data_IF_986152893526
#
_entry.id   IF_986152893526
#
_cell.length_a   1.000
_cell.length_b   1.000
_cell.length_c   1.000
_cell.angle_alpha   90.00
_cell.angle_beta   90.00
_cell.angle_gamma   90.00
#
_symmetry.space_group_name_H-M   'P 1'
#
loop_
_entity.id
_entity.type
_entity.pdbx_description
1 polymer ?
#
# COMPACT_ATOMS: atom_id res chain seq x y z
N UNK A 1 -26.45 17.05 -3.15
CA UNK A 1 -25.21 16.66 -2.77
C UNK A 1 -24.26 16.06 -3.43
N UNK A 2 -23.45 16.44 -4.23
CA UNK A 2 -23.16 15.45 -5.21
C UNK A 2 -21.13 15.67 -4.52
N UNK A 3 -20.72 14.90 -3.83
CA UNK A 3 -19.20 15.06 -3.42
C UNK A 3 -18.39 14.32 -4.56
N UNK A 4 -18.53 14.37 -5.72
CA UNK A 4 -17.30 13.88 -6.45
C UNK A 4 -15.96 13.85 -6.20
N UNK A 5 -15.64 13.71 -4.87
CA UNK A 5 -14.09 14.08 -4.85
C UNK A 5 -13.35 12.53 -5.63
N UNK A 6 -13.25 12.79 -6.80
CA UNK A 6 -12.79 11.64 -7.75
C UNK A 6 -11.16 11.72 -8.12
N UNK A 7 -10.38 12.38 -7.20
CA UNK A 7 -8.79 12.08 -6.93
C UNK A 7 -8.35 11.94 -5.67
N UNK A 8 -8.87 10.52 -5.11
CA UNK A 8 -8.45 10.40 -4.20
C UNK A 8 -7.44 8.85 -4.91
N UNK A 9 -6.26 9.45 -5.51
CA UNK A 9 -5.20 8.86 -5.76
C UNK A 9 -4.28 8.17 -4.61
N UNK A 10 -4.50 6.96 -4.90
CA UNK A 10 -4.44 5.76 -3.86
C UNK A 10 -2.38 5.50 -3.75
N UNK A 11 -1.90 5.48 -2.98
CA UNK A 11 -1.01 5.02 -3.14
C UNK A 11 -0.48 3.96 -2.07
N UNK A 12 0.33 3.18 -1.99
CA UNK A 12 0.92 1.79 -1.25
C UNK A 12 2.14 1.85 -1.62
N UNK A 13 2.86 1.58 -0.57
CA UNK A 13 4.12 1.22 -0.69
C UNK A 13 4.35 -0.34 -1.06
N UNK A 14 5.35 -1.10 -1.72
CA UNK A 14 5.12 -2.11 -2.21
C UNK A 14 6.91 -2.38 -1.75
N UNK A 15 6.94 -3.71 -1.04
CA UNK A 15 8.58 -4.22 -0.64
C UNK A 15 8.62 -4.96 -1.48
N UNK A 16 10.05 -5.18 -1.82
CA UNK A 16 10.39 -5.91 -2.84
C UNK A 16 11.31 -7.12 -1.79
N UNK A 17 11.18 -8.36 -2.19
CA UNK A 17 11.47 -9.13 -0.59
C UNK A 17 12.90 -9.45 -1.69
N UNK A 18 13.03 -9.41 -2.65
CA UNK A 18 14.77 -9.94 -3.12
C UNK A 18 15.80 -8.51 -2.93
N UNK A 19 15.37 -7.31 -2.64
CA UNK A 19 16.11 -6.24 -1.94
C UNK A 19 15.70 -5.24 -1.15
N UNK A 20 14.91 -6.07 0.02
CA UNK A 20 14.31 -4.73 1.03
C UNK A 20 13.87 -3.66 0.58
N UNK A 21 13.30 -2.87 -0.52
CA UNK A 21 13.51 -1.88 -0.75
C UNK A 21 11.64 -1.59 -0.70
N UNK A 22 11.50 -0.67 -0.54
CA UNK A 22 10.24 -0.35 -0.67
C UNK A 22 10.14 0.87 -1.84
N UNK A 23 8.48 0.56 -2.69
CA UNK A 23 8.47 1.43 -4.22
C UNK A 23 6.83 2.16 -3.75
N UNK A 24 6.55 3.14 -4.25
CA UNK A 24 5.57 3.75 -4.02
C UNK A 24 4.59 3.69 -5.42
N UNK A 25 3.56 2.70 -5.04
CA UNK A 25 3.39 2.71 -6.52
C UNK A 25 1.08 2.84 -5.96
N UNK A 26 0.71 3.41 -7.53
CA UNK A 26 -0.52 4.01 -7.43
C UNK A 26 -1.02 3.13 -7.34
N UNK A 27 -2.15 2.73 -6.87
CA UNK A 27 -3.57 2.04 -6.50
C UNK A 27 -4.34 2.30 -7.11
N UNK A 28 -5.33 1.49 -7.77
CA UNK A 28 -7.00 1.86 -7.78
C UNK A 28 -7.58 1.08 -7.24
N UNK A 29 -8.08 1.67 -6.08
CA UNK A 29 -9.04 1.21 -4.74
C UNK A 29 -10.68 2.08 -5.49
N UNK A 30 -11.48 0.61 -4.92
CA UNK A 30 -12.70 0.44 -5.87
C UNK A 30 -13.60 1.16 -4.44
N UNK A 31 -15.18 0.76 -4.37
CA UNK A 31 -15.92 0.70 -3.46
C UNK A 31 -15.10 0.71 -1.91
N UNK A 32 -15.36 1.96 -0.82
CA UNK A 32 -14.98 1.58 0.24
C UNK A 32 -16.47 1.10 0.87
N UNK A 33 -15.72 -0.10 1.38
CA UNK A 33 -16.54 -1.24 2.26
C UNK A 33 -16.53 -1.19 3.42
N UNK A 34 -17.35 -1.64 4.82
CA UNK A 34 -17.61 -1.34 5.86
C UNK A 34 -16.30 -2.19 6.47
N UNK A 35 -16.46 -3.40 6.08
CA UNK A 35 -15.16 -4.47 6.63
C UNK A 35 -13.61 -4.31 5.99
N UNK A 36 -13.68 -2.89 4.82
CA UNK A 36 -12.10 -2.02 4.00
C UNK A 36 -12.43 -1.99 3.07
N UNK A 37 -11.46 -1.98 2.32
CA UNK A 37 -11.10 -1.37 0.71
C UNK A 37 -10.69 -2.07 0.23
N UNK A 38 -11.47 -2.42 -1.31
CA UNK A 38 -11.18 -3.30 -2.35
C UNK A 38 -10.46 -2.76 -3.13
N UNK A 39 -9.36 -3.20 -3.49
CA UNK A 39 -8.03 -3.12 -4.62
C UNK A 39 -8.82 -3.43 -6.06
N UNK A 40 -8.89 -2.48 -7.01
CA UNK A 40 -9.65 -2.79 -8.29
C UNK A 40 -7.88 -2.89 -9.22
N UNK A 41 -7.37 -2.04 -9.13
CA UNK A 41 -6.20 -1.88 -9.94
C UNK A 41 -4.22 -1.90 -9.34
N UNK A 42 -3.44 -2.51 -9.50
CA UNK A 42 -1.85 -1.63 -9.26
C UNK A 42 -0.94 -2.18 -8.03
N UNK A 43 -2.64 -3.91 -7.36
CA UNK A 43 -1.51 -4.70 -6.64
C UNK A 43 -1.71 -6.31 -7.17
N UNK A 44 -1.17 -6.70 -7.07
CA UNK A 44 -0.99 -8.32 -7.45
C UNK A 44 -1.06 -9.39 -6.03
N UNK A 45 -1.32 -10.30 -6.20
CA UNK A 45 -1.34 -11.39 -5.24
C UNK A 45 0.15 -11.55 -4.89
N UNK A 46 0.17 -11.76 -3.44
CA UNK A 46 1.45 -12.23 -3.27
C UNK A 46 2.57 -11.08 -3.33
N UNK A 47 2.17 -9.53 -3.16
CA UNK A 47 2.89 -8.60 -2.98
C UNK A 47 2.96 -8.00 -1.67
N UNK A 48 4.33 -7.48 -1.28
CA UNK A 48 4.29 -7.48 0.38
C UNK A 48 3.55 -5.89 0.06
N UNK A 49 2.95 -5.09 1.22
CA UNK A 49 2.83 -3.74 1.59
C UNK A 49 2.63 -3.56 2.62
N UNK A 50 3.31 -2.04 2.77
CA UNK A 50 3.76 -1.69 4.09
C UNK A 50 2.59 -0.87 4.21
N UNK A 51 1.97 -1.57 5.71
CA UNK A 51 0.69 -0.80 6.20
C UNK A 51 1.27 0.23 7.70
N UNK A 52 2.16 0.28 8.09
CA UNK A 52 2.88 1.06 8.97
C UNK A 52 4.01 1.84 8.81
N UNK A 53 4.12 3.18 9.24
CA UNK A 53 5.19 3.87 8.92
C UNK A 53 5.38 4.51 7.34
N UNK A 54 4.53 4.72 6.79
CA UNK A 54 3.72 5.60 5.02
C UNK A 54 4.14 6.39 5.10
N UNK A 55 4.34 7.43 6.11
CA UNK A 55 4.20 8.81 5.98
C UNK A 55 5.82 8.90 6.28
N UNK A 56 6.32 7.85 6.46
CA UNK A 56 7.93 8.29 7.19
C UNK A 56 9.52 7.78 5.78
N UNK A 57 8.30 6.93 5.09
CA UNK A 57 8.82 6.07 3.91
C UNK A 57 9.53 6.90 2.94
N UNK A 58 10.34 6.60 2.30
CA UNK A 58 10.89 7.48 0.81
C UNK A 58 11.07 6.47 0.55
N UNK A 59 10.91 6.87 -1.34
CA UNK A 59 11.31 5.65 -2.61
C UNK A 59 12.67 5.30 -2.45
N UNK A 60 12.85 4.08 -2.66
CA UNK A 60 13.29 3.32 -2.50
C UNK A 60 14.52 3.18 -1.32
N UNK A 61 13.93 3.51 -0.09
CA UNK A 61 14.31 3.02 1.27
C UNK A 61 14.31 1.94 1.72
N UNK A 62 15.33 1.35 1.74
CA UNK A 62 15.72 -0.01 2.63
C UNK A 62 14.94 -0.15 3.68
N UNK A 63 13.93 -1.06 3.58
CA UNK A 63 13.01 -1.07 5.30
C UNK A 63 12.91 -2.52 5.43
N UNK A 64 13.07 -3.24 6.85
CA UNK A 64 12.97 -4.63 7.45
C UNK A 64 11.81 -5.03 7.47
N UNK A 65 11.45 -5.81 7.16
CA UNK A 65 9.93 -6.62 7.72
C UNK A 65 10.40 -6.90 9.12
N UNK A 66 9.27 -5.90 10.16
CA UNK A 66 8.60 -6.84 11.32
C UNK A 66 7.93 -7.01 10.97
N UNK A 67 8.45 -8.83 11.29
CA UNK A 67 7.75 -9.50 11.27
C UNK A 67 6.74 -9.84 12.88
N UNK A 68 5.35 -9.42 13.15
CA UNK A 68 5.02 -9.39 14.25
C UNK A 68 4.38 -10.56 14.22
N UNK A 69 4.88 -11.87 13.80
CA UNK A 69 4.86 -13.21 14.17
C UNK A 69 6.09 -13.88 15.11
N UNK A 70 6.47 -13.01 15.65
CA UNK A 70 7.31 -13.66 16.84
C UNK A 70 6.62 -13.66 18.24
N UNK A 71 5.65 -14.74 18.45
CA UNK A 71 5.24 -15.08 19.60
C UNK A 71 5.46 -16.33 19.58
#
# INVERSE_FOLDING_TARGET
MLTSDAEKKTYVWIINPKTHKVKRREIQIGELMPTGISVVKGLHEGEWVVTAGIHSLNEDEKVSLLNEQDE
#
